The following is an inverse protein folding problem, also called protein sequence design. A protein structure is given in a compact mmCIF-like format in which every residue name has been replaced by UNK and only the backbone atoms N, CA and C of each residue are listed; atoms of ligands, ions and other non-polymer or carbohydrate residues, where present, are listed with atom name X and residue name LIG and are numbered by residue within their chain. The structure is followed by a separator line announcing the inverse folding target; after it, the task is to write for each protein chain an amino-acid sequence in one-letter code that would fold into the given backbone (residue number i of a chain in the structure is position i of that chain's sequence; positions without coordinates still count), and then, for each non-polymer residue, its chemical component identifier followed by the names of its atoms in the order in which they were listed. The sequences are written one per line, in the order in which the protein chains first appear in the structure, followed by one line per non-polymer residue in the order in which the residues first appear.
data_IF_864604581953
#
_entry.id   IF_864604581953
#
_cell.length_a   1.000
_cell.length_b   1.000
_cell.length_c   1.000
_cell.angle_alpha   90.00
_cell.angle_beta   90.00
_cell.angle_gamma   90.00
#
_symmetry.space_group_name_H-M   'P 1'
#
loop_
_entity.id
_entity.type
_entity.pdbx_description
1 polymer ?
#
# COMPACT_ATOMS: atom_id res chain seq x y z
N UNK A 1 50.24 -22.59 -38.47
CA UNK A 1 49.67 -21.95 -37.48
C UNK A 1 50.03 -20.01 -37.03
N UNK A 2 48.55 -19.94 -37.04
CA UNK A 2 48.04 -18.89 -37.43
C UNK A 2 47.59 -17.53 -36.38
N UNK A 3 48.58 -17.30 -35.52
CA UNK A 3 48.12 -16.91 -33.50
C UNK A 3 46.94 -15.52 -34.26
N UNK A 4 45.73 -15.60 -34.01
CA UNK A 4 45.05 -14.72 -33.99
C UNK A 4 44.93 -13.71 -33.21
N UNK A 5 45.54 -12.67 -32.78
CA UNK A 5 45.69 -11.60 -31.80
C UNK A 5 44.20 -11.29 -32.08
N UNK A 6 43.32 -11.83 -30.57
CA UNK A 6 42.19 -11.05 -30.58
C UNK A 6 42.54 -9.45 -29.90
N UNK A 7 42.25 -8.37 -30.88
CA UNK A 7 42.51 -6.89 -29.80
C UNK A 7 41.60 -6.84 -28.94
N UNK A 8 41.83 -6.30 -28.13
CA UNK A 8 40.65 -6.33 -26.84
C UNK A 8 39.69 -5.06 -27.49
N UNK A 9 38.46 -5.32 -27.43
CA UNK A 9 37.55 -4.24 -27.74
C UNK A 9 37.39 -2.88 -27.12
N UNK A 10 37.41 -1.91 -27.47
CA UNK A 10 37.41 -0.32 -27.03
C UNK A 10 36.21 -0.15 -26.38
N UNK A 11 36.04 -0.40 -24.87
CA UNK A 11 34.99 0.27 -24.02
C UNK A 11 34.45 1.13 -24.51
N UNK A 12 33.12 1.14 -25.19
CA UNK A 12 32.63 2.79 -25.59
C UNK A 12 32.16 3.22 -24.46
N UNK A 13 32.40 4.77 -24.45
CA UNK A 13 32.03 5.33 -23.03
C UNK A 13 30.14 5.55 -23.04
N UNK A 14 29.90 5.04 -22.17
CA UNK A 14 28.53 4.17 -21.63
C UNK A 14 27.60 6.18 -21.58
N UNK A 15 26.80 6.01 -22.97
CA UNK A 15 25.83 7.19 -23.04
C UNK A 15 25.13 7.12 -21.87
N UNK A 16 25.29 7.87 -20.35
CA UNK A 16 24.71 8.21 -19.57
C UNK A 16 23.05 8.62 -19.77
N UNK A 17 22.02 7.25 -19.99
CA UNK A 17 20.72 7.03 -20.36
C UNK A 17 19.98 7.34 -19.59
N UNK A 18 19.52 8.74 -19.89
CA UNK A 18 18.63 9.41 -18.78
C UNK A 18 17.65 8.85 -18.38
N UNK A 19 17.51 8.31 -17.53
CA UNK A 19 15.80 7.44 -16.73
C UNK A 19 15.14 8.21 -16.49
N UNK A 20 14.55 7.97 -17.81
CA UNK A 20 12.98 8.62 -18.75
C UNK A 20 12.03 7.56 -17.28
N UNK A 21 12.03 6.41 -16.74
CA UNK A 21 11.37 5.43 -16.48
C UNK A 21 11.79 6.28 -14.66
N UNK A 22 12.16 6.39 -14.07
CA UNK A 22 12.21 7.00 -12.97
C UNK A 22 11.74 8.46 -12.74
N UNK A 23 12.44 9.38 -13.68
CA UNK A 23 11.71 10.78 -13.80
C UNK A 23 10.13 10.64 -14.15
N UNK A 24 9.51 9.57 -14.77
CA UNK A 24 7.63 9.37 -15.16
C UNK A 24 7.73 9.17 -13.90
N UNK A 25 8.07 7.83 -12.83
CA UNK A 25 7.76 7.59 -11.61
C UNK A 25 7.15 8.49 -10.32
N UNK A 26 8.63 9.27 -10.45
CA UNK A 26 8.73 10.31 -9.88
C UNK A 26 7.46 11.77 -10.30
N UNK A 27 6.97 11.83 -11.50
CA UNK A 27 6.23 12.57 -11.68
C UNK A 27 4.93 12.38 -11.37
N UNK A 28 4.56 11.04 -11.81
CA UNK A 28 3.93 10.46 -11.34
C UNK A 28 3.19 10.22 -9.84
N UNK A 29 4.13 10.19 -9.04
CA UNK A 29 3.72 10.41 -7.47
C UNK A 29 3.67 12.12 -6.94
N UNK A 30 4.39 12.61 -7.68
CA UNK A 30 4.23 14.05 -7.45
C UNK A 30 2.47 14.40 -7.99
N UNK A 31 2.13 14.12 -8.97
CA UNK A 31 0.91 14.47 -9.56
C UNK A 31 0.00 13.68 -8.62
N UNK A 32 -0.42 12.48 -8.39
CA UNK A 32 -1.06 12.02 -7.68
C UNK A 32 -1.01 12.93 -5.78
N UNK A 33 0.20 12.95 -5.54
CA UNK A 33 0.31 13.20 -4.55
C UNK A 33 -0.06 15.25 -3.97
N UNK A 34 0.15 15.91 -5.42
CA UNK A 34 -0.75 16.89 -5.16
C UNK A 34 -2.38 17.00 -5.30
N UNK A 35 -2.69 16.33 -6.46
CA UNK A 35 -3.80 15.64 -6.52
C UNK A 35 -4.67 15.40 -5.17
N UNK A 36 -3.91 14.69 -4.62
CA UNK A 36 -4.92 14.02 -3.33
C UNK A 36 -4.74 14.94 -2.18
N UNK A 37 -4.04 16.02 -1.92
CA UNK A 37 -3.58 16.92 -1.21
C UNK A 37 -5.09 18.70 -1.50
N UNK A 38 -5.05 18.35 -2.69
CA UNK A 38 -5.64 19.06 -3.12
C UNK A 38 -7.42 18.62 -3.25
N UNK A 39 -8.24 17.81 -3.63
CA UNK A 39 -8.74 17.08 -3.22
C UNK A 39 -9.49 17.08 -1.77
N UNK A 40 -8.22 16.67 -0.75
CA UNK A 40 -8.51 16.94 0.94
C UNK A 40 -8.73 17.85 1.31
N UNK A 41 -8.58 19.05 0.65
CA UNK A 41 -8.90 20.14 0.79
C UNK A 41 -10.48 20.87 0.70
N UNK A 42 -10.68 19.92 -0.08
CA UNK A 42 -11.99 19.90 -0.16
C UNK A 42 -13.27 19.47 1.07
N UNK A 43 -12.66 18.48 1.34
CA UNK A 43 -13.87 17.28 2.29
C UNK A 43 -14.03 18.46 3.71
N UNK A 44 -15.76 18.71 3.86
CA UNK A 44 -15.76 19.43 4.61
C UNK A 44 -15.55 18.57 6.20
N UNK A 45 -15.85 19.73 7.29
CA UNK A 45 -14.63 18.98 8.52
C UNK A 45 -16.39 19.23 9.48
N UNK A 46 -16.70 18.79 10.01
CA UNK A 46 -17.28 18.90 11.30
C UNK A 46 -17.19 20.25 12.50
N UNK A 47 -17.67 20.96 13.07
CA UNK A 47 -17.39 22.07 13.90
C UNK A 47 -16.81 21.84 14.97
N UNK A 48 -16.64 20.64 15.52
CA UNK A 48 -15.72 19.95 16.39
C UNK A 48 -15.08 18.85 16.50
N UNK A 49 -14.42 18.47 15.65
CA UNK A 49 -13.27 18.09 15.09
C UNK A 49 -11.94 18.52 15.10
N UNK A 50 -10.79 18.33 15.93
CA UNK A 50 -9.81 18.99 15.95
C UNK A 50 -8.59 18.26 15.05
N UNK A 51 -9.01 17.12 14.70
CA UNK A 51 -7.69 16.31 13.34
C UNK A 51 -8.63 16.22 11.89
N UNK A 52 -10.26 15.64 11.94
CA UNK A 52 -10.59 15.81 11.04
C UNK A 52 -9.90 14.76 10.04
N UNK A 53 -10.94 14.07 8.91
CA UNK A 53 -10.62 13.67 8.23
C UNK A 53 -9.50 13.44 7.26
N UNK A 54 -9.21 15.18 7.21
CA UNK A 54 -8.13 15.55 6.41
C UNK A 54 -6.83 15.21 6.54
N UNK A 55 -6.58 14.96 7.91
CA UNK A 55 -5.06 14.89 8.27
C UNK A 55 -4.61 13.40 7.61
N UNK A 56 -5.38 12.27 6.97
CA UNK A 56 -4.88 11.06 6.55
C UNK A 56 -4.49 11.26 5.26
N UNK A 57 -5.53 11.71 4.14
CA UNK A 57 -4.96 12.55 2.91
C UNK A 57 -3.85 13.20 2.30
N UNK A 58 -4.21 14.56 3.58
CA UNK A 58 -2.90 15.48 3.97
C UNK A 58 -1.33 14.52 3.98
N UNK A 59 -1.75 13.75 5.10
CA UNK A 59 0.02 13.14 5.20
C UNK A 59 0.29 12.23 3.78
N UNK A 60 -0.49 11.30 3.46
CA UNK A 60 -0.30 10.28 2.07
C UNK A 60 0.22 11.28 0.65
N UNK A 61 -0.39 12.42 0.70
CA UNK A 61 -0.26 13.10 -0.67
C UNK A 61 0.83 13.92 -0.17
N UNK A 62 1.56 14.36 0.74
CA UNK A 62 2.60 15.31 0.99
C UNK A 62 3.91 14.21 1.64
N UNK A 63 3.75 13.02 1.72
CA UNK A 63 4.60 11.96 1.62
C UNK A 63 4.73 11.73 0.20
N UNK A 64 3.88 11.07 -0.84
CA UNK A 64 4.18 11.17 -2.02
C UNK A 64 5.07 12.29 -2.71
N UNK A 65 4.51 13.52 -2.91
CA UNK A 65 5.34 14.78 -3.00
C UNK A 65 6.81 14.64 -2.69
N UNK A 66 6.71 14.71 -1.25
CA UNK A 66 8.01 14.67 -0.86
C UNK A 66 9.25 13.40 -0.95
N UNK A 67 8.83 12.01 -1.27
CA UNK A 67 9.49 10.83 -2.15
C UNK A 67 9.48 10.83 -3.54
N UNK A 68 8.55 11.50 -4.32
CA UNK A 68 8.81 11.72 -5.62
C UNK A 68 9.82 12.65 -6.21
N UNK A 69 10.02 13.94 -5.42
CA UNK A 69 10.84 14.93 -5.27
C UNK A 69 12.38 14.52 -4.57
N UNK A 70 12.31 13.29 -4.12
CA UNK A 70 13.63 12.98 -3.58
C UNK A 70 14.14 12.29 -4.52
N UNK A 71 13.56 11.04 -5.50
CA UNK A 71 13.25 10.38 -6.19
C UNK A 71 13.95 11.10 -7.62
N UNK A 72 13.23 12.34 -7.89
CA UNK A 72 13.43 13.40 -8.92
C UNK A 72 15.22 13.81 -8.59
N UNK A 73 15.30 14.10 -7.36
CA UNK A 73 16.84 14.72 -7.29
C UNK A 73 17.94 13.63 -6.73
N UNK A 74 17.30 12.42 -6.58
CA UNK A 74 18.37 11.06 -6.73
C UNK A 74 18.77 10.82 -8.26
N UNK A 75 17.54 10.78 -8.65
CA UNK A 75 18.13 10.72 -10.31
C UNK A 75 18.47 11.36 -10.83
N UNK A 76 18.35 13.01 -10.70
CA UNK A 76 19.28 13.79 -11.07
C UNK A 76 20.70 13.66 -10.63
N UNK A 77 21.07 13.20 -9.64
CA UNK A 77 22.42 12.91 -8.78
C UNK A 77 23.09 11.64 -9.41
N UNK A 78 22.28 11.07 -10.65
CA UNK A 78 23.02 9.78 -11.53
C UNK A 78 22.56 8.47 -10.38
N UNK A 79 21.67 8.36 -9.44
CA UNK A 79 21.09 7.19 -8.87
C UNK A 79 20.67 6.37 -10.12
N UNK A 80 20.64 5.12 -10.29
CA UNK A 80 20.09 4.20 -11.05
C UNK A 80 19.28 3.23 -10.07
N UNK A 81 18.56 2.88 -10.86
CA UNK A 81 17.57 1.93 -10.22
C UNK A 81 18.77 0.55 -10.16
N UNK A 82 19.17 -0.08 -9.02
CA UNK A 82 19.91 -0.94 -9.06
C UNK A 82 18.50 -2.05 -9.57
N UNK A 83 18.26 -3.21 -10.60
CA UNK A 83 17.59 -4.10 -10.67
C UNK A 83 17.98 -4.90 -9.45
N UNK A 84 16.49 -5.03 -8.99
CA UNK A 84 16.07 -5.71 -7.52
C UNK A 84 16.46 -7.25 -8.58
N UNK A 85 17.29 -7.85 -7.92
CA UNK A 85 17.35 -9.64 -8.24
C UNK A 85 15.99 -9.95 -7.46
N UNK A 86 15.03 -9.84 -7.34
CA UNK A 86 13.74 -9.91 -7.00
C UNK A 86 13.93 -11.31 -6.26
N UNK A 87 13.61 -11.55 -5.16
CA UNK A 87 13.79 -12.71 -4.23
C UNK A 87 13.40 -14.17 -5.06
N UNK A 88 14.05 -14.77 -5.34
CA UNK A 88 13.82 -15.92 -6.42
C UNK A 88 12.45 -15.53 -7.47
N UNK A 89 12.40 -14.58 -7.81
CA UNK A 89 11.23 -14.40 -8.82
C UNK A 89 11.24 -15.53 -9.90
N UNK A 90 10.98 -16.65 -9.73
CA UNK A 90 10.73 -17.80 -10.76
C UNK A 90 9.00 -17.34 -11.37
N UNK A 91 9.79 -16.47 -12.69
CA UNK A 91 8.59 -16.09 -13.32
C UNK A 91 7.86 -17.72 -14.16
N UNK A 92 8.43 -18.86 -13.95
CA UNK A 92 7.54 -19.93 -14.54
C UNK A 92 6.73 -20.17 -13.30
N UNK A 93 6.76 -19.72 -11.96
CA UNK A 93 6.21 -20.37 -10.96
C UNK A 93 4.41 -19.37 -11.58
N UNK A 94 3.52 -20.29 -11.31
CA UNK A 94 2.20 -19.27 -11.84
C UNK A 94 1.84 -18.79 -10.37
N UNK A 95 1.13 -17.63 -10.60
CA UNK A 95 0.63 -17.25 -9.27
C UNK A 95 -0.47 -18.00 -8.55
N UNK A 96 -0.57 -18.39 -7.29
CA UNK A 96 -1.40 -19.01 -6.20
C UNK A 96 -3.08 -18.05 -6.66
N UNK A 97 -3.71 -18.69 -7.36
CA UNK A 97 -4.84 -17.76 -7.99
C UNK A 97 -6.06 -18.19 -7.15
N UNK A 98 -5.74 -19.65 -6.35
CA UNK A 98 -6.59 -20.14 -4.77
C UNK A 98 -6.61 -19.46 -3.96
N UNK A 99 -5.20 -19.12 -3.46
CA UNK A 99 -4.98 -17.81 -2.51
C UNK A 99 -5.54 -16.76 -2.49
N UNK A 100 -5.17 -16.07 -4.19
CA UNK A 100 -5.85 -14.59 -4.89
C UNK A 100 -7.63 -14.38 -4.63
N UNK A 101 -8.12 -15.54 -5.02
CA UNK A 101 -9.59 -15.94 -5.03
C UNK A 101 -10.27 -16.25 -3.34
N UNK A 102 -9.06 -16.93 -2.04
CA UNK A 102 -9.98 -16.75 -1.02
C UNK A 102 -9.61 -15.63 -0.26
N UNK A 103 -8.79 -14.34 -0.69
CA UNK A 103 -8.78 -13.19 -0.15
C UNK A 103 -9.47 -12.14 -1.10
N UNK A 104 -10.00 -12.36 -2.07
CA UNK A 104 -11.17 -11.81 -2.96
C UNK A 104 -12.46 -11.94 -2.10
N UNK A 105 -12.61 -13.47 -2.20
CA UNK A 105 -13.56 -13.81 -1.23
C UNK A 105 -14.07 -13.35 0.08
N UNK A 106 -12.75 -13.26 0.82
CA UNK A 106 -13.20 -12.30 2.02
C UNK A 106 -13.72 -11.17 2.55
N UNK A 107 -13.06 -10.55 1.23
CA UNK A 107 -12.99 -9.33 1.20
C UNK A 107 -14.33 -8.83 0.64
N UNK A 108 -14.76 -9.13 -0.10
CA UNK A 108 -16.18 -9.03 -1.01
C UNK A 108 -17.28 -9.61 0.59
N UNK A 109 -17.08 -10.33 1.54
CA UNK A 109 -18.10 -10.63 2.52
C UNK A 109 -17.46 -9.65 3.52
N UNK A 110 -16.87 -9.18 3.71
CA UNK A 110 -16.51 -7.79 4.59
C UNK A 110 -17.54 -6.65 3.98
N UNK A 111 -17.35 -6.35 2.50
CA UNK A 111 -17.80 -5.41 2.15
C UNK A 111 -19.35 -5.39 2.09
N UNK A 112 -19.87 -6.74 1.58
CA UNK A 112 -20.80 -7.21 1.93
C UNK A 112 -21.86 -7.01 3.67
N UNK A 113 -20.98 -6.87 4.22
CA UNK A 113 -20.97 -7.36 6.11
C UNK A 113 -21.07 -6.51 6.85
N UNK A 114 -20.12 -5.29 6.31
CA UNK A 114 -19.50 -4.30 7.08
C UNK A 114 -21.04 -3.50 7.85
N UNK A 115 -21.87 -2.97 6.91
CA UNK A 115 -22.94 -2.12 7.41
C UNK A 115 -23.80 -2.84 8.21
N UNK A 116 -23.59 -4.38 8.08
CA UNK A 116 -24.66 -5.02 9.37
C UNK A 116 -24.09 -5.31 10.57
N UNK A 117 -22.63 -5.71 10.51
CA UNK A 117 -22.48 -6.55 11.44
C UNK A 117 -21.04 -5.37 12.36
N UNK A 118 -21.33 -3.72 11.62
CA UNK A 118 -20.32 -3.21 12.21
C UNK A 118 -18.68 -3.46 11.60
N UNK A 119 -17.71 -2.44 11.82
CA UNK A 119 -15.98 -2.74 11.47
C UNK A 119 -15.64 -3.44 12.51
N UNK A 120 -15.92 -3.97 13.83
CA UNK A 120 -15.43 -4.48 14.60
C UNK A 120 -15.33 -5.81 14.43
N UNK A 121 -16.68 -6.26 13.94
CA UNK A 121 -16.88 -7.97 13.95
C UNK A 121 -16.14 -8.25 12.34
N UNK A 122 -16.95 -7.11 11.55
CA UNK A 122 -16.09 -7.32 9.75
C UNK A 122 -14.82 -7.17 9.13
N UNK A 123 -14.43 -6.25 10.93
CA UNK A 123 -12.61 -6.43 10.86
C UNK A 123 -12.17 -7.35 10.99
N UNK A 124 -12.75 -8.16 12.12
CA UNK A 124 -11.92 -9.22 12.74
C UNK A 124 -11.86 -10.46 12.04
N UNK A 125 -13.47 -10.24 10.84
CA UNK A 125 -13.24 -11.57 9.86
C UNK A 125 -12.67 -11.31 8.92
N UNK A 126 -12.22 -9.85 8.58
CA UNK A 126 -11.48 -9.68 7.69
C UNK A 126 -10.13 -9.94 7.53
N UNK A 127 -9.59 -9.53 8.78
CA UNK A 127 -8.26 -10.29 9.40
C UNK A 127 -7.67 -11.73 9.83
N UNK A 128 -8.43 -12.83 10.20
CA UNK A 128 -8.92 -13.75 10.30
C UNK A 128 -8.90 -14.84 9.66
N UNK A 129 -9.59 -14.06 8.25
CA UNK A 129 -9.63 -14.65 6.91
C UNK A 129 -8.82 -14.90 6.18
N UNK A 130 -8.00 -13.50 6.15
CA UNK A 130 -7.05 -13.30 5.57
C UNK A 130 -5.67 -14.10 6.02
N UNK A 131 -5.59 -14.17 7.20
CA UNK A 131 -4.73 -14.78 7.84
C UNK A 131 -4.64 -16.27 7.62
N UNK A 132 -6.07 -17.01 7.57
CA UNK A 132 -6.99 -18.22 6.94
C UNK A 132 -5.99 -18.61 5.69
N UNK A 133 -6.15 -17.37 4.58
CA UNK A 133 -6.28 -17.57 3.03
C UNK A 133 -4.96 -17.25 2.79
N UNK A 134 -3.96 -16.90 3.71
CA UNK A 134 -2.60 -17.30 4.06
C UNK A 134 -2.16 -18.67 4.28
N UNK A 135 -2.87 -19.06 4.54
CA UNK A 135 -2.50 -20.72 5.02
C UNK A 135 -2.10 -20.80 6.42
N UNK A 136 -2.60 -19.97 7.30
CA UNK A 136 -2.28 -20.18 8.75
C UNK A 136 -3.21 -21.78 9.40
N UNK A 137 -2.60 -22.00 10.36
CA UNK A 137 -2.89 -23.11 11.04
C UNK A 137 -3.76 -23.39 12.54
N UNK A 138 -3.24 -21.85 12.84
CA UNK A 138 -3.73 -21.38 14.16
C UNK A 138 -4.91 -20.47 14.66
N UNK A 139 -5.80 -21.09 13.83
CA UNK A 139 -7.50 -20.70 14.03
C UNK A 139 -7.43 -19.57 15.30
N UNK A 140 -7.21 -20.14 16.49
CA UNK A 140 -7.77 -19.36 17.44
C UNK A 140 -6.60 -18.03 17.25
N UNK A 141 -5.47 -18.28 17.27
CA UNK A 141 -4.64 -17.13 17.55
C UNK A 141 -4.98 -15.95 16.75
N UNK A 142 -5.40 -16.38 14.98
CA UNK A 142 -5.77 -15.65 14.09
C UNK A 142 -6.75 -14.79 14.37
N UNK A 143 -7.94 -15.56 15.01
CA UNK A 143 -9.20 -14.88 15.61
C UNK A 143 -9.03 -13.99 16.82
N UNK A 144 -8.00 -14.41 17.64
CA UNK A 144 -7.47 -12.84 18.39
C UNK A 144 -6.82 -12.13 17.72
N UNK A 145 -5.94 -12.29 17.20
CA UNK A 145 -5.22 -11.20 16.11
C UNK A 145 -6.26 -10.27 15.39
N UNK A 146 -6.65 -10.91 14.36
CA UNK A 146 -8.07 -10.03 13.89
C UNK A 146 -8.83 -9.38 14.88
N UNK A 147 -9.57 -9.74 15.90
CA UNK A 147 -10.16 -9.44 16.79
C UNK A 147 -9.32 -7.77 17.31
N UNK A 148 -7.86 -7.98 17.98
CA UNK A 148 -6.90 -6.96 18.16
C UNK A 148 -7.14 -6.10 17.56
N UNK A 149 -6.74 -6.17 15.86
CA UNK A 149 -6.42 -5.39 14.74
C UNK A 149 -7.39 -4.83 14.52
N UNK A 150 -8.82 -5.52 14.56
CA UNK A 150 -9.85 -4.80 14.26
C UNK A 150 -10.73 -4.01 15.06
N UNK A 151 -10.14 -4.06 16.62
CA UNK A 151 -10.40 -3.27 17.55
C UNK A 151 -9.58 -1.68 17.77
N UNK A 152 -8.39 -2.03 17.39
CA UNK A 152 -6.97 -1.27 17.24
C UNK A 152 -7.13 -0.48 16.12
N UNK A 153 -7.68 -0.73 14.95
CA UNK A 153 -8.00 -0.20 14.05
C UNK A 153 -9.00 0.56 14.50
N UNK A 154 -10.31 0.27 14.57
CA UNK A 154 -11.18 1.26 15.27
C UNK A 154 -10.89 2.55 16.10
N UNK A 155 -10.27 2.44 16.89
CA UNK A 155 -9.67 3.06 18.09
C UNK A 155 -8.93 4.22 17.19
N UNK A 156 -7.60 3.43 16.42
CA UNK A 156 -6.96 4.47 15.42
C UNK A 156 -8.36 5.58 14.96
N UNK A 157 -9.06 5.11 13.81
CA UNK A 157 -9.74 5.86 13.18
C UNK A 157 -10.76 6.70 14.00
N UNK A 158 -11.33 6.29 15.27
CA UNK A 158 -12.81 6.69 15.66
C UNK A 158 -11.82 8.01 16.67
N UNK A 159 -10.84 7.48 17.48
CA UNK A 159 -10.10 8.13 18.19
C UNK A 159 -9.26 9.75 17.50
N UNK A 160 -8.53 8.74 16.79
CA UNK A 160 -7.46 9.31 16.28
C UNK A 160 -7.33 10.42 14.56
N UNK A 161 -8.55 9.80 14.07
CA UNK A 161 -8.74 10.47 12.88
C UNK A 161 -10.54 10.81 13.07
N UNK A 162 -11.11 11.11 14.21
CA UNK A 162 -12.42 11.28 13.76
C UNK A 162 -13.41 10.93 13.03
N UNK A 163 -13.32 9.91 12.71
CA UNK A 163 -13.90 9.06 11.41
C UNK A 163 -15.17 7.92 12.32
N UNK A 164 -16.08 8.06 12.31
CA UNK A 164 -16.81 7.42 12.57
C UNK A 164 -17.07 6.08 11.67
N UNK A 165 -16.54 5.00 12.36
CA UNK A 165 -16.98 3.64 11.84
C UNK A 165 -18.60 3.11 11.97
N UNK A 166 -18.65 2.14 10.86
CA UNK A 166 -20.26 1.83 11.01
C UNK A 166 -20.17 1.04 12.41
N UNK A 167 -20.76 1.07 13.30
CA UNK A 167 -21.03 0.23 14.53
C UNK A 167 -21.87 -1.14 14.30
N UNK A 168 -22.93 -1.09 13.17
CA UNK A 168 -24.03 -1.89 12.75
C UNK A 168 -24.46 -2.35 13.92
N UNK A 169 -24.68 -3.90 14.07
CA UNK A 169 -25.18 -4.62 15.31
C UNK A 169 -24.94 -4.21 16.15
N UNK A 170 -23.44 -3.48 16.72
CA UNK A 170 -22.96 -3.06 17.80
C UNK A 170 -23.41 -1.63 18.37
N UNK A 171 -24.48 -1.04 17.41
CA UNK A 171 -25.24 0.62 17.87
C UNK A 171 -25.85 0.45 19.08
N UNK A 172 -25.29 1.14 19.58
CA UNK A 172 -25.36 1.46 21.55
C UNK A 172 -24.56 0.92 22.55
N UNK A 173 -23.02 0.03 21.88
CA UNK A 173 -22.38 -0.64 23.01
C UNK A 173 -20.92 -0.21 22.58
N UNK A 174 -20.51 0.27 21.60
CA UNK A 174 -19.57 1.18 21.14
C UNK A 174 -20.19 2.63 20.33
#
# INVERSE_FOLDING_TARGET
MSVHETQPAATEPGRRRIDVGQYGLAAFMILVGIYTVVDAAGLEVGFADPVGPRVFPYVIGAGLVVVGALLAVATARGSQPEPEEGEDVDLSSSADWVTVLKLVAVLLFTVATVNLLGWAISGAVLFAGAAWALGSRTFVRDVIVGLVLAIGSWYAFYVGLGIPLTPGVLDGIL
#
